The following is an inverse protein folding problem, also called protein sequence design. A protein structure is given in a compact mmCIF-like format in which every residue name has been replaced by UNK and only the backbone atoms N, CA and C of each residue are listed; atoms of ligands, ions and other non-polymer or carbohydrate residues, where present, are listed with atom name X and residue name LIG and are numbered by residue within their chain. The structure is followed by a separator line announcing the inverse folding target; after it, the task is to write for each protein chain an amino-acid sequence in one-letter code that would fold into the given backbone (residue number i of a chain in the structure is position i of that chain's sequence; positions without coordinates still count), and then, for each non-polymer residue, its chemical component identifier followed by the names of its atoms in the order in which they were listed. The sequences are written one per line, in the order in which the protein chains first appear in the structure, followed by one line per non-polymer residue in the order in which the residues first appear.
data_IF_536396709659
#
_entry.id   IF_536396709659
#
_cell.length_a   1.000
_cell.length_b   1.000
_cell.length_c   1.000
_cell.angle_alpha   90.00
_cell.angle_beta   90.00
_cell.angle_gamma   90.00
#
_symmetry.space_group_name_H-M   'P 1'
#
loop_
_entity.id
_entity.type
_entity.pdbx_description
1 polymer ?
#
# COMPACT_ATOMS: atom_id res chain seq x y z
N UNK A 1 8.82 16.52 14.24
CA UNK A 1 8.36 14.93 14.89
C UNK A 1 8.32 14.33 14.23
N UNK A 2 7.95 14.09 13.33
CA UNK A 2 8.39 12.94 12.31
C UNK A 2 9.72 12.74 11.69
N UNK A 3 10.22 13.61 11.83
CA UNK A 3 11.67 13.13 11.30
C UNK A 3 12.57 12.22 11.85
N UNK A 4 12.29 12.06 13.79
CA UNK A 4 13.17 11.63 14.53
C UNK A 4 12.08 10.06 14.28
N UNK A 5 11.40 9.72 14.29
CA UNK A 5 10.94 8.50 14.38
C UNK A 5 11.40 8.02 12.79
N UNK A 6 11.65 8.27 11.94
CA UNK A 6 11.98 8.22 10.31
C UNK A 6 13.49 7.22 10.66
N UNK A 7 14.34 8.18 11.57
CA UNK A 7 15.93 8.44 11.50
C UNK A 7 15.38 7.01 12.68
N UNK A 8 14.75 6.84 13.47
CA UNK A 8 15.19 5.91 14.51
C UNK A 8 14.55 4.74 13.49
N UNK A 9 13.93 4.27 12.65
CA UNK A 9 13.23 3.15 12.43
C UNK A 9 14.30 2.38 11.43
N UNK A 10 14.89 3.61 10.46
CA UNK A 10 15.91 3.60 9.77
C UNK A 10 17.40 3.36 10.16
N UNK A 11 17.74 3.27 12.01
CA UNK A 11 19.07 2.55 12.81
C UNK A 11 18.35 1.57 12.95
N UNK A 12 17.14 1.21 13.26
CA UNK A 12 16.52 -0.15 13.92
C UNK A 12 16.82 -1.07 13.00
N UNK A 13 16.56 -1.05 11.58
CA UNK A 13 16.21 -1.53 10.32
C UNK A 13 17.41 -2.03 9.66
N UNK A 14 18.66 -1.43 10.43
CA UNK A 14 20.53 -1.53 9.99
C UNK A 14 20.89 -2.55 10.18
N UNK A 15 20.21 -3.60 11.22
CA UNK A 15 20.64 -4.25 11.76
C UNK A 15 20.50 -5.73 10.64
N UNK A 16 20.07 -5.30 9.65
CA UNK A 16 20.13 -6.70 8.40
C UNK A 16 20.52 -5.82 7.16
N UNK A 17 21.16 -5.28 7.01
CA UNK A 17 21.43 -4.29 5.52
C UNK A 17 22.71 -4.23 5.14
N UNK A 18 22.68 -4.80 3.84
CA UNK A 18 23.76 -5.00 2.92
C UNK A 18 23.88 -3.17 2.17
N UNK A 19 25.01 -2.65 1.95
CA UNK A 19 25.17 -1.47 1.37
C UNK A 19 24.33 -1.00 0.33
N UNK A 20 23.71 0.28 0.40
CA UNK A 20 22.89 0.54 -1.02
C UNK A 20 21.23 -0.22 -0.88
N UNK A 21 20.92 -1.13 -0.27
CA UNK A 21 19.39 -1.33 -0.21
C UNK A 21 18.75 -0.39 0.73
N UNK A 22 17.40 0.17 0.51
CA UNK A 22 16.39 0.96 1.50
C UNK A 22 16.25 -0.50 1.73
N UNK A 23 15.77 -0.17 3.06
CA UNK A 23 15.67 -1.03 4.40
C UNK A 23 13.89 -1.59 3.87
N UNK A 24 13.56 -2.74 3.07
CA UNK A 24 12.14 -2.76 2.55
C UNK A 24 10.78 -2.75 3.89
N UNK A 25 11.68 -2.91 4.99
CA UNK A 25 10.80 -2.82 6.54
C UNK A 25 10.43 -1.65 6.85
N UNK A 26 11.25 -0.36 6.62
CA UNK A 26 11.19 0.92 7.27
C UNK A 26 10.19 1.57 5.62
N UNK A 27 10.33 1.44 4.93
CA UNK A 27 8.75 1.46 3.76
C UNK A 27 7.69 0.75 4.04
N UNK A 28 7.33 -0.17 4.51
CA UNK A 28 6.62 -1.09 5.05
C UNK A 28 5.87 -0.43 6.62
N UNK A 29 6.85 -0.36 7.42
CA UNK A 29 6.14 -0.19 8.65
C UNK A 29 6.22 1.33 9.04
N UNK A 30 7.08 2.48 8.27
CA UNK A 30 7.17 3.98 8.38
C UNK A 30 5.82 4.44 7.73
N UNK A 31 5.70 3.78 6.46
CA UNK A 31 4.73 3.98 5.17
C UNK A 31 3.56 4.12 6.59
N UNK A 32 2.91 4.77 5.98
CA UNK A 32 1.00 4.99 5.87
C UNK A 32 0.30 3.80 4.96
N UNK A 33 1.67 2.70 3.99
CA UNK A 33 0.62 2.41 3.28
C UNK A 33 -0.01 1.35 4.36
N UNK A 34 0.62 0.21 5.18
CA UNK A 34 -0.42 -0.80 6.38
C UNK A 34 -1.59 0.21 6.17
N UNK A 35 -1.38 1.39 7.14
CA UNK A 35 -2.81 2.04 7.59
C UNK A 35 -3.84 2.51 6.26
N UNK A 36 -2.99 3.08 5.31
CA UNK A 36 -3.94 3.85 4.29
C UNK A 36 -4.59 2.35 3.38
N UNK A 37 -4.46 1.17 3.14
CA UNK A 37 -4.55 0.07 2.51
C UNK A 37 -5.33 -0.56 4.02
N UNK A 38 -5.32 -0.52 5.21
CA UNK A 38 -6.16 -0.81 6.20
C UNK A 38 -7.59 0.25 6.08
N UNK A 39 -7.13 1.11 5.90
CA UNK A 39 -8.22 2.12 5.42
C UNK A 39 -9.15 1.90 4.52
N UNK A 40 -8.71 1.29 3.55
CA UNK A 40 -9.14 1.28 2.31
C UNK A 40 -10.03 -0.47 1.97
N UNK A 41 -9.47 -1.08 3.26
CA UNK A 41 -9.60 -2.58 3.22
C UNK A 41 -10.85 -2.94 3.02
N UNK A 42 -11.88 -2.68 3.75
CA UNK A 42 -13.44 -2.92 3.99
C UNK A 42 -13.97 -2.40 2.47
N UNK A 43 -13.53 -1.28 1.75
CA UNK A 43 -14.04 -1.13 0.39
C UNK A 43 -14.48 -2.44 -0.40
N UNK A 44 -13.09 -2.89 -0.79
CA UNK A 44 -12.91 -4.51 -1.68
C UNK A 44 -13.76 -5.27 -1.14
N UNK A 45 -13.90 -5.78 0.13
CA UNK A 45 -14.95 -6.92 0.65
C UNK A 45 -16.30 -6.44 0.64
N UNK A 46 -16.09 -5.37 0.99
CA UNK A 46 -17.99 -4.76 0.89
C UNK A 46 -18.39 -4.87 -0.50
N UNK A 47 -18.01 -4.63 -1.66
CA UNK A 47 -18.07 -4.88 -2.83
C UNK A 47 -17.95 -6.55 -3.19
N UNK A 48 -17.29 -7.35 -3.00
CA UNK A 48 -17.20 -8.66 -2.79
C UNK A 48 -18.97 -9.25 -2.31
N UNK A 49 -19.10 -8.65 -1.26
CA UNK A 49 -20.64 -8.94 -0.56
C UNK A 49 -21.93 -8.84 -1.24
N UNK A 50 -22.05 -7.29 -1.89
CA UNK A 50 -23.19 -6.87 -2.85
C UNK A 50 -23.20 -7.62 -3.91
N UNK A 51 -21.85 -7.76 -4.99
CA UNK A 51 -21.85 -8.82 -5.88
C UNK A 51 -22.47 -9.93 -5.88
N UNK A 52 -22.13 -10.75 -4.80
CA UNK A 52 -22.67 -12.17 -4.16
C UNK A 52 -24.09 -12.12 -3.99
N UNK A 53 -24.47 -11.48 -3.18
CA UNK A 53 -25.99 -10.91 -3.11
C UNK A 53 -26.69 -10.55 -3.77
N UNK A 54 -26.39 -9.99 -5.24
CA UNK A 54 -27.16 -9.68 -6.87
C UNK A 54 -26.97 -10.88 -7.55
N UNK A 55 -25.56 -11.77 -7.39
CA UNK A 55 -25.58 -12.74 -8.36
C UNK A 55 -26.78 -13.99 -7.69
N UNK A 56 -26.80 -14.04 -6.25
CA UNK A 56 -27.25 -15.14 -5.57
C UNK A 56 -29.14 -14.48 -5.87
N UNK A 57 -29.42 -13.69 -5.70
CA UNK A 57 -31.27 -12.77 -6.03
C UNK A 57 -31.28 -13.44 -7.66
N UNK A 58 -30.41 -13.15 -8.16
CA UNK A 58 -30.37 -13.45 -10.00
C UNK A 58 -30.66 -15.09 -9.95
N UNK A 59 -29.78 -16.00 -9.75
CA UNK A 59 -29.72 -17.06 -9.99
C UNK A 59 -31.16 -18.07 -8.91
N UNK A 60 -31.26 -17.57 -7.54
CA UNK A 60 -32.46 -17.82 -7.38
C UNK A 60 -33.77 -17.66 -7.38
N UNK A 61 -33.76 -16.72 -8.46
CA UNK A 61 -35.30 -16.05 -9.04
C UNK A 61 -35.11 -17.06 -10.74
N UNK A 62 -34.08 -17.25 -11.03
CA UNK A 62 -34.40 -17.79 -12.54
C UNK A 62 -34.40 -19.13 -12.19
N UNK A 63 -33.69 -20.22 -11.04
CA UNK A 63 -34.24 -21.89 -10.89
C UNK A 63 -35.51 -21.62 -10.30
N UNK A 64 -35.86 -20.44 -9.29
CA UNK A 64 -37.29 -21.08 -8.88
C UNK A 64 -38.55 -20.99 -10.23
N UNK A 65 -37.89 -19.78 -10.96
CA UNK A 65 -39.15 -19.64 -12.35
C UNK A 65 -39.34 -21.13 -13.14
N UNK A 66 -37.86 -21.60 -13.29
CA UNK A 66 -37.90 -22.60 -14.46
C UNK A 66 -38.04 -23.97 -12.91
N UNK A 67 -38.51 -24.13 -12.68
CA UNK A 67 -38.63 -25.23 -11.55
C UNK A 67 -39.91 -25.17 -10.62
N UNK A 68 -40.97 -23.71 -10.94
CA UNK A 68 -42.16 -24.06 -10.79
C UNK A 68 -43.23 -24.59 -10.96
N UNK A 69 -42.85 -25.88 -11.70
CA UNK A 69 -44.07 -27.28 -12.08
C UNK A 69 -43.75 -28.10 -11.48
N UNK A 70 -42.49 -28.27 -10.78
CA UNK A 70 -41.96 -29.46 -9.99
C UNK A 70 -41.46 -29.09 -8.26
N UNK A 71 -42.45 -28.95 -7.41
CA UNK A 71 -42.31 -28.74 -6.03
C UNK A 71 -40.99 -29.24 -5.68
N UNK A 72 -40.25 -30.21 -5.38
CA UNK A 72 -39.25 -31.32 -5.02
C UNK A 72 -38.16 -30.72 -5.79
N UNK A 73 -38.26 -30.14 -7.19
CA UNK A 73 -37.02 -30.18 -7.68
C UNK A 73 -36.67 -28.72 -7.47
N UNK A 74 -37.73 -27.81 -7.15
CA UNK A 74 -37.36 -26.65 -6.94
C UNK A 74 -36.89 -26.33 -5.38
N UNK A 75 -37.13 -27.27 -4.69
CA UNK A 75 -36.90 -26.67 -3.41
C UNK A 75 -35.58 -27.32 -3.16
N UNK A 76 -35.11 -28.64 -3.81
CA UNK A 76 -33.83 -29.41 -3.89
C UNK A 76 -33.17 -28.29 -4.47
N UNK A 77 -33.24 -27.59 -5.95
CA UNK A 77 -32.23 -27.07 -6.63
C UNK A 77 -32.02 -25.78 -5.76
N UNK A 78 -33.23 -24.84 -5.25
CA UNK A 78 -32.95 -23.57 -4.39
C UNK A 78 -31.61 -23.83 -3.34
N UNK A 79 -31.99 -25.08 -2.23
CA UNK A 79 -31.03 -25.01 -1.52
C UNK A 79 -29.62 -25.64 -2.39
N UNK A 80 -29.28 -26.51 -3.00
CA UNK A 80 -27.94 -26.66 -3.62
C UNK A 80 -27.62 -25.34 -4.28
N UNK A 81 -28.59 -24.56 -4.68
CA UNK A 81 -27.78 -23.35 -5.13
C UNK A 81 -27.38 -22.19 -4.65
N UNK A 82 -27.91 -22.07 -3.24
CA UNK A 82 -27.66 -21.13 -2.29
C UNK A 82 -26.36 -21.87 -1.10
N UNK A 83 -26.26 -23.43 -1.20
CA UNK A 83 -25.18 -24.05 -0.55
C UNK A 83 -23.96 -23.68 -1.13
N UNK A 84 -23.98 -23.67 -3.09
CA UNK A 84 -23.10 -23.67 -3.91
C UNK A 84 -22.46 -22.10 -3.66
N UNK A 85 -23.31 -20.93 -3.84
CA UNK A 85 -22.80 -19.62 -3.86
C UNK A 85 -22.61 -19.10 -2.09
N UNK A 86 -22.74 -19.86 -1.49
CA UNK A 86 -22.43 -19.64 -0.08
C UNK A 86 -20.83 -19.51 -0.19
N UNK A 87 -20.49 -21.22 -0.50
CA UNK A 87 -19.10 -21.92 -0.53
C UNK A 87 -18.17 -20.36 -2.14
N UNK A 88 -18.37 -20.22 -3.02
CA UNK A 88 -18.39 -19.60 -3.90
C UNK A 88 -17.77 -18.04 -3.44
N UNK A 89 -19.05 -17.34 -2.65
CA UNK A 89 -18.49 -16.32 -1.93
C UNK A 89 -17.29 -16.35 -0.49
N UNK A 90 -17.50 -17.22 0.24
CA UNK A 90 -16.53 -17.08 1.49
C UNK A 90 -15.08 -18.01 0.27
N UNK A 91 -15.03 -18.22 -0.49
CA UNK A 91 -13.60 -18.24 -1.55
C UNK A 91 -13.30 -17.12 -1.86
N UNK A 92 -14.48 -16.52 -2.31
CA UNK A 92 -14.30 -14.99 -3.07
C UNK A 92 -13.59 -14.08 -1.73
N UNK A 93 -14.37 -13.91 -1.01
CA UNK A 93 -13.82 -13.10 0.47
C UNK A 93 -12.45 -13.47 0.72
N UNK A 94 -12.23 -14.79 1.10
CA UNK A 94 -10.45 -15.05 1.23
C UNK A 94 -9.98 -14.71 0.03
N UNK A 95 -10.48 -14.66 -1.13
CA UNK A 95 -9.12 -14.18 -2.33
C UNK A 95 -8.90 -12.71 -1.73
N UNK A 96 -9.95 -12.04 -1.69
CA UNK A 96 -10.13 -10.73 -1.91
C UNK A 96 -9.25 -9.94 -0.73
N UNK A 97 -8.85 -11.20 0.56
CA UNK A 97 -8.28 -11.13 1.97
C UNK A 97 -6.90 -11.25 1.70
N UNK A 98 -6.78 -12.11 0.63
CA UNK A 98 -5.35 -12.17 0.40
C UNK A 98 -4.77 -10.96 -0.53
N UNK A 99 -5.43 -10.69 -1.47
CA UNK A 99 -5.37 -9.47 -2.21
C UNK A 99 -4.52 -8.25 -1.36
N UNK A 100 -5.35 -7.76 -0.50
CA UNK A 100 -5.77 -6.53 0.61
C UNK A 100 -4.51 -6.91 1.21
N UNK A 101 -3.86 -8.14 2.00
CA UNK A 101 -2.56 -8.62 2.62
C UNK A 101 -1.49 -8.44 1.55
N UNK A 102 -1.46 -8.91 0.19
CA UNK A 102 -0.65 -8.95 -0.29
C UNK A 102 -0.35 -7.29 -0.66
N UNK A 103 -1.03 -6.59 -0.97
CA UNK A 103 -0.54 -5.41 -1.23
C UNK A 103 -0.62 -4.64 -0.06
N UNK A 104 -0.29 -5.11 1.08
CA UNK A 104 0.41 -4.22 2.71
C UNK A 104 1.41 -4.30 2.35
N UNK A 105 2.15 -5.15 1.67
CA UNK A 105 3.90 -5.74 1.98
C UNK A 105 4.24 -5.88 0.48
N UNK A 106 3.52 -4.86 -0.40
CA UNK A 106 3.95 -4.60 -1.60
C UNK A 106 4.42 -3.21 -1.49
N UNK A 107 6.11 -3.09 -2.19
CA UNK A 107 6.63 -1.67 -2.33
C UNK A 107 7.20 -1.57 -3.56
N UNK A 108 6.48 -1.91 -4.73
CA UNK A 108 6.78 -2.40 -5.94
C UNK A 108 5.40 -1.17 -6.88
N UNK A 109 5.56 -0.43 -7.69
CA UNK A 109 4.43 -0.02 -8.75
C UNK A 109 5.27 -0.09 -10.29
N UNK A 110 4.67 -0.22 -11.21
CA UNK A 110 4.80 0.24 -12.56
C UNK A 110 4.15 1.24 -13.11
N UNK A 111 3.85 1.84 -12.36
CA UNK A 111 3.04 2.87 -12.80
C UNK A 111 3.67 4.04 -13.52
N UNK A 112 3.85 4.46 -14.76
CA UNK A 112 4.63 5.41 -15.46
C UNK A 112 4.84 6.65 -15.13
N UNK A 113 3.05 6.95 -14.41
CA UNK A 113 3.55 8.51 -14.06
C UNK A 113 4.08 8.72 -12.53
N UNK A 114 3.98 7.91 -11.83
CA UNK A 114 5.28 7.39 -10.55
C UNK A 114 6.27 7.58 -10.99
N UNK A 115 6.69 6.65 -11.63
CA UNK A 115 8.49 6.62 -12.25
C UNK A 115 8.50 7.51 -12.85
N UNK A 116 8.36 8.44 -13.43
CA UNK A 116 8.74 9.71 -14.42
C UNK A 116 8.75 10.31 -13.52
N UNK A 117 7.42 11.21 -12.32
CA UNK A 117 7.63 11.77 -11.06
C UNK A 117 9.09 11.43 -9.84
N UNK A 118 9.30 10.23 -10.10
CA UNK A 118 10.14 9.39 -9.19
C UNK A 118 11.67 9.87 -9.33
N UNK A 119 11.86 9.59 -10.83
CA UNK A 119 12.67 10.18 -11.04
C UNK A 119 13.10 11.42 -11.35
N UNK A 120 12.18 12.37 -11.68
CA UNK A 120 12.50 13.64 -11.57
C UNK A 120 12.80 14.27 -10.52
N UNK A 121 12.35 13.18 -9.05
CA UNK A 121 12.87 14.12 -8.15
C UNK A 121 14.59 13.94 -7.12
N UNK A 122 14.32 12.22 -7.42
CA UNK A 122 15.55 11.23 -7.37
C UNK A 122 16.93 12.44 -7.90
N UNK A 123 16.61 12.21 -9.28
CA UNK A 123 17.84 13.00 -9.89
C UNK A 123 18.48 14.22 -9.28
N UNK A 124 17.60 14.93 -8.25
CA UNK A 124 17.92 16.22 -7.15
C UNK A 124 18.67 15.54 -5.89
N UNK A 125 18.84 14.36 -6.31
CA UNK A 125 19.44 13.20 -4.78
C UNK A 125 21.24 13.78 -4.21
N UNK A 126 21.91 13.84 -5.09
CA UNK A 126 22.93 14.35 -5.29
C UNK A 126 23.50 16.24 -5.11
N UNK A 127 22.71 16.75 -5.06
CA UNK A 127 22.29 18.45 -4.69
C UNK A 127 22.05 18.45 -3.50
N UNK A 128 21.13 17.36 -3.01
CA UNK A 128 20.20 17.40 -1.54
C UNK A 128 21.04 17.10 -0.75
N UNK A 129 21.76 15.94 -0.91
CA UNK A 129 23.59 15.59 -0.39
C UNK A 129 24.55 16.17 0.03
N UNK A 130 24.77 16.88 -1.50
CA UNK A 130 25.85 17.82 -1.04
C UNK A 130 25.75 19.20 -0.59
N UNK A 131 24.06 19.68 -0.53
CA UNK A 131 24.04 20.85 -0.11
C UNK A 131 24.11 20.74 1.55
N UNK A 132 23.55 19.14 2.31
CA UNK A 132 23.23 19.18 3.49
C UNK A 132 25.18 18.75 4.12
N UNK A 133 25.49 18.30 3.48
CA UNK A 133 27.18 17.75 4.29
C UNK A 133 28.13 18.83 3.29
N UNK A 134 28.11 19.17 2.17
CA UNK A 134 29.05 19.70 1.76
C UNK A 134 29.02 21.17 1.28
N UNK A 135 28.19 21.69 2.13
CA UNK A 135 27.87 23.65 2.02
C UNK A 135 28.46 23.94 3.39
N UNK A 136 29.43 24.78 2.95
CA UNK A 136 30.10 25.61 4.07
C UNK A 136 29.39 26.62 4.63
N UNK A 137 27.96 26.97 3.89
CA UNK A 137 27.56 27.84 4.84
C UNK A 137 26.18 27.07 6.27
N UNK A 138 26.16 25.62 6.14
CA UNK A 138 25.26 25.10 7.00
C UNK A 138 23.92 25.40 7.12
N UNK A 139 23.31 25.44 5.83
CA UNK A 139 21.67 26.41 6.39
C UNK A 139 21.59 25.23 7.05
N UNK A 140 20.35 25.84 8.07
CA UNK A 140 19.31 25.26 8.85
C UNK A 140 18.39 24.84 8.28
N UNK A 141 17.71 25.37 7.37
CA UNK A 141 17.24 24.75 6.14
C UNK A 141 17.56 24.46 4.62
N UNK A 142 16.82 23.49 3.85
CA UNK A 142 16.79 23.34 2.86
C UNK A 142 15.53 23.34 1.85
N UNK A 143 15.20 23.86 1.22
CA UNK A 143 14.00 23.64 0.05
C UNK A 143 14.29 22.93 -0.84
N UNK A 144 13.52 21.42 -0.82
CA UNK A 144 13.33 20.03 -1.90
C UNK A 144 12.32 20.25 -2.46
N UNK A 145 12.04 20.50 -3.83
CA UNK A 145 11.18 20.26 -4.69
C UNK A 145 9.50 19.34 -4.41
N UNK A 146 8.80 19.92 -4.38
CA UNK A 146 7.66 19.09 -3.84
C UNK A 146 7.40 18.41 -3.14
N UNK A 147 8.66 18.82 -1.82
CA UNK A 147 8.41 18.93 -0.94
C UNK A 147 8.18 20.12 -0.09
N UNK A 148 9.25 21.27 -0.13
CA UNK A 148 9.36 22.24 0.40
C UNK A 148 10.55 22.70 1.71
N UNK A 149 10.24 23.36 2.61
CA UNK A 149 11.49 24.09 3.37
C UNK A 149 11.77 22.74 4.30
N UNK A 150 12.78 21.98 4.28
CA UNK A 150 13.14 20.68 5.41
C UNK A 150 14.46 21.49 6.65
N UNK A 151 13.91 20.67 7.57
CA UNK A 151 15.12 21.22 8.64
C UNK A 151 16.04 20.00 8.59
N UNK A 152 17.54 20.41 8.25
CA UNK A 152 18.58 19.62 7.90
C UNK A 152 19.20 19.15 8.87
N UNK A 153 19.52 20.36 9.45
CA UNK A 153 20.22 19.97 11.25
C UNK A 153 20.28 18.88 11.82
N UNK A 154 19.07 18.12 12.06
CA UNK A 154 19.10 16.86 12.79
C UNK A 154 19.73 15.65 12.15
N UNK A 155 19.48 16.08 10.36
CA UNK A 155 20.05 15.04 9.34
C UNK A 155 21.35 14.96 9.33
N UNK A 156 22.27 16.34 9.91
CA UNK A 156 23.85 16.55 9.75
C UNK A 156 24.14 15.20 10.75
N UNK A 157 23.29 14.81 11.69
CA UNK A 157 24.48 13.80 12.67
C UNK A 157 24.47 12.27 12.43
N UNK A 158 23.16 12.04 11.58
CA UNK A 158 23.08 10.48 10.85
C UNK A 158 23.62 10.83 9.32
N UNK A 159 24.41 11.10 8.69
CA UNK A 159 24.67 11.64 7.32
C UNK A 159 24.62 9.81 6.55
N UNK A 160 24.94 8.82 7.03
CA UNK A 160 24.61 7.68 6.30
C UNK A 160 23.23 7.42 6.19
N UNK A 161 22.02 7.98 6.98
CA UNK A 161 20.74 7.58 6.93
C UNK A 161 20.50 8.71 5.96
N UNK A 162 20.93 9.86 5.53
CA UNK A 162 20.67 10.95 5.00
C UNK A 162 20.02 10.73 3.34
N UNK A 163 20.67 9.35 2.40
CA UNK A 163 20.42 9.34 1.68
C UNK A 163 18.91 8.00 1.62
N UNK A 164 19.13 7.44 2.42
CA UNK A 164 17.64 6.75 2.48
C UNK A 164 16.65 7.55 3.09
N UNK A 165 16.91 8.41 4.15
CA UNK A 165 15.75 8.92 4.35
C UNK A 165 14.92 10.18 3.24
N UNK A 166 15.85 10.52 2.46
CA UNK A 166 15.47 11.53 1.06
C UNK A 166 14.99 10.13 0.20
N UNK A 167 15.32 9.32 -0.41
CA UNK A 167 14.55 7.99 -1.57
C UNK A 167 13.30 7.59 -0.89
N UNK A 168 13.00 7.15 1.08
CA UNK A 168 11.82 7.50 1.71
C UNK A 168 10.89 8.50 1.01
N UNK A 169 11.47 9.46 1.75
CA UNK A 169 10.29 10.86 1.06
C UNK A 169 10.36 11.09 0.22
N UNK A 170 11.00 11.29 -1.18
CA UNK A 170 10.49 11.15 -2.50
C UNK A 170 9.08 10.34 -2.51
N UNK A 171 9.74 8.87 -2.42
CA UNK A 171 8.30 7.51 -2.65
C UNK A 171 7.32 8.16 -1.39
N UNK A 172 7.12 9.28 -0.80
CA UNK A 172 6.41 9.25 -0.03
C UNK A 172 5.28 10.52 -0.87
N UNK A 173 5.74 11.23 -1.49
CA UNK A 173 5.36 12.50 -1.93
C UNK A 173 4.63 12.27 -3.35
N UNK A 174 4.96 11.47 -4.11
CA UNK A 174 4.59 10.71 -5.52
C UNK A 174 3.03 10.30 -5.53
#
# INVERSE_FOLDING_TARGET
MEEINVINVLEETKRIILPNFLPHNAFITVLELESKVNGISSIPLGFVEKIWSYIEDVVVSVLMRHSENYYKLQLSAKRAGQNLMSKMKERSITWMTEIVEMEKVTDHTCNPEYLSEWNRLIGQHDAFVNGVLKNKNRPAKITIEGIGEVKVEALRKNPNALSAAYDLKIRMIV
#
